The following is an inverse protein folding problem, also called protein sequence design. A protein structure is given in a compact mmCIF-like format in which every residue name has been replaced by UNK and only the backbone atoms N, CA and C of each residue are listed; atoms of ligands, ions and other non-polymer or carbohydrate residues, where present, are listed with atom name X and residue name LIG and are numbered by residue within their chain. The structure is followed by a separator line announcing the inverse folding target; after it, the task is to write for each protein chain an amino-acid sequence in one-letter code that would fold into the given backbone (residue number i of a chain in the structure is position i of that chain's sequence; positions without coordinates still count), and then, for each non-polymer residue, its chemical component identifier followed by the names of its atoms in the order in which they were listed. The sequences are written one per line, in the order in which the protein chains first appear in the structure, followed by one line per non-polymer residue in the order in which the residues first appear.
data_IF_084647676765
#
_entry.id   IF_084647676765
#
_cell.length_a   1.000
_cell.length_b   1.000
_cell.length_c   1.000
_cell.angle_alpha   90.00
_cell.angle_beta   90.00
_cell.angle_gamma   90.00
#
_symmetry.space_group_name_H-M   'P 1'
#
loop_
_entity.id
_entity.type
_entity.pdbx_description
1 polymer ?
#
# COMPACT_ATOMS: atom_id res chain seq x y z
N UNK A 1 -10.42 11.58 19.67
CA UNK A 1 -10.68 12.69 18.87
C UNK A 1 -9.57 13.72 18.59
N UNK A 2 -9.09 13.78 17.28
CA UNK A 2 -8.10 14.53 17.14
C UNK A 2 -8.75 16.27 16.43
N UNK A 3 -8.32 17.27 16.87
CA UNK A 3 -8.61 18.60 16.35
C UNK A 3 -7.49 19.10 15.51
N UNK A 4 -7.57 19.75 14.56
CA UNK A 4 -6.22 20.47 14.14
C UNK A 4 -6.70 22.01 13.63
N UNK A 5 -5.90 22.94 13.54
CA UNK A 5 -6.13 24.37 12.92
C UNK A 5 -5.86 24.67 11.82
N UNK A 6 -5.98 26.05 11.42
CA UNK A 6 -6.32 26.33 9.75
C UNK A 6 -4.25 26.65 9.28
N UNK A 7 -3.36 26.70 10.51
CA UNK A 7 -2.18 26.97 10.06
C UNK A 7 -1.45 25.95 9.16
N UNK A 8 -1.06 25.79 8.44
CA UNK A 8 -0.15 24.81 7.16
C UNK A 8 1.20 25.56 7.11
N UNK A 9 1.93 24.30 7.02
CA UNK A 9 3.57 24.48 6.80
C UNK A 9 3.51 24.96 5.17
N UNK A 10 4.04 26.26 5.07
CA UNK A 10 4.33 26.36 3.46
C UNK A 10 5.89 27.18 3.48
N UNK A 11 6.65 26.60 2.18
CA UNK A 11 7.67 27.34 2.02
C UNK A 11 6.83 29.38 1.61
N UNK A 12 7.91 29.97 2.52
CA UNK A 12 7.90 31.35 1.70
C UNK A 12 8.81 31.85 1.14
N UNK A 13 8.67 32.51 -0.32
CA UNK A 13 10.04 33.27 -1.08
C UNK A 13 10.96 33.87 0.01
N UNK A 14 11.80 33.77 -0.41
CA UNK A 14 13.13 34.67 -0.16
C UNK A 14 13.36 35.91 -0.29
N UNK A 15 12.24 36.05 -1.87
CA UNK A 15 12.74 37.29 -2.72
C UNK A 15 11.49 38.38 -2.27
N UNK A 16 12.21 39.33 -1.68
CA UNK A 16 11.60 40.70 -1.14
C UNK A 16 10.54 41.39 -2.14
N UNK A 17 10.12 40.97 -3.25
CA UNK A 17 9.19 41.37 -4.58
C UNK A 17 8.72 39.88 -4.90
N UNK A 18 8.98 39.10 -4.78
CA UNK A 18 8.10 37.98 -5.65
C UNK A 18 7.30 37.60 -5.29
N UNK A 19 5.41 37.51 -5.48
CA UNK A 19 4.12 37.25 -6.34
C UNK A 19 4.09 35.56 -5.83
N UNK A 20 5.36 35.04 -5.11
CA UNK A 20 4.61 33.86 -5.29
C UNK A 20 3.99 33.29 -4.53
N UNK A 21 2.72 32.91 -4.27
CA UNK A 21 1.98 32.61 -3.63
C UNK A 21 2.56 31.11 -2.88
N UNK A 22 2.27 31.22 -1.38
CA UNK A 22 3.04 29.90 -0.86
C UNK A 22 2.59 28.76 -1.21
N UNK A 23 3.51 28.04 -0.50
CA UNK A 23 3.41 26.45 -1.79
C UNK A 23 3.81 25.24 -0.18
N UNK A 24 2.91 24.75 -0.26
CA UNK A 24 1.93 23.38 0.89
C UNK A 24 3.86 23.00 1.23
N UNK A 25 4.90 22.81 2.38
CA UNK A 25 5.35 22.02 2.70
C UNK A 25 5.04 20.08 2.66
N UNK A 26 4.33 20.10 2.52
CA UNK A 26 3.93 18.32 2.72
C UNK A 26 2.50 18.00 1.76
N UNK A 27 1.75 17.16 2.39
CA UNK A 27 0.62 16.78 1.12
C UNK A 27 -0.39 17.94 0.48
N UNK A 28 -0.26 17.53 -0.54
CA UNK A 28 -1.34 18.79 -1.05
C UNK A 28 -1.90 18.40 -2.40
N UNK A 29 -2.90 18.45 -2.67
CA UNK A 29 -3.88 18.28 -4.01
C UNK A 29 -3.11 19.19 -5.36
N UNK A 30 -3.28 18.40 -6.30
CA UNK A 30 -2.75 18.99 -7.29
C UNK A 30 -4.27 20.45 -7.46
N UNK A 31 -5.45 20.44 -7.26
CA UNK A 31 -6.30 21.56 -6.93
C UNK A 31 -6.20 21.99 -5.94
N UNK A 32 -5.71 23.32 -6.29
CA UNK A 32 -5.51 24.48 -5.17
C UNK A 32 -6.46 24.60 -4.14
N UNK A 33 -7.56 24.68 -4.62
CA UNK A 33 -9.26 24.55 -3.45
C UNK A 33 -9.18 23.40 -2.82
N UNK A 34 -8.38 22.41 -2.61
CA UNK A 34 -8.48 21.04 -1.86
C UNK A 34 -7.89 20.92 -0.74
N UNK A 35 -8.28 21.52 0.07
CA UNK A 35 -7.50 21.25 1.85
C UNK A 35 -7.23 19.96 2.35
N UNK A 36 -8.39 19.43 2.08
CA UNK A 36 -8.59 17.92 2.72
C UNK A 36 -6.90 17.15 2.89
N UNK A 37 -6.07 17.11 1.65
CA UNK A 37 -4.93 15.76 1.96
C UNK A 37 -4.14 17.02 3.01
N UNK A 38 -3.69 17.76 3.01
CA UNK A 38 -3.16 19.01 4.31
C UNK A 38 -3.65 18.21 5.64
N UNK A 39 -4.99 18.56 5.78
CA UNK A 39 -5.80 18.47 6.82
C UNK A 39 -5.42 17.34 7.80
N UNK A 40 -5.78 16.02 6.81
CA UNK A 40 -5.73 14.58 7.48
C UNK A 40 -4.30 14.42 7.95
N UNK A 41 -3.06 14.91 6.81
CA UNK A 41 -2.11 14.84 7.03
C UNK A 41 -1.46 15.30 8.44
N UNK A 42 -1.74 16.12 8.54
CA UNK A 42 -1.66 17.34 9.85
C UNK A 42 -2.23 16.60 11.14
N UNK A 43 -3.30 16.39 11.00
CA UNK A 43 -4.29 15.53 12.48
C UNK A 43 -2.76 14.22 12.66
N UNK A 44 -2.81 13.42 11.28
CA UNK A 44 -2.10 12.13 11.54
C UNK A 44 -0.54 12.64 12.15
N UNK A 45 0.27 13.46 11.44
CA UNK A 45 1.74 14.11 12.43
C UNK A 45 1.36 14.30 13.70
N UNK A 46 0.11 15.12 13.92
CA UNK A 46 -0.28 15.28 15.27
C UNK A 46 -0.65 14.33 15.95
N UNK A 47 -1.08 12.84 15.93
CA UNK A 47 -1.45 11.29 16.36
C UNK A 47 -0.09 11.11 16.60
N UNK A 48 0.87 11.31 15.64
CA UNK A 48 2.36 10.68 15.91
C UNK A 48 3.43 11.81 16.58
N UNK A 49 3.48 12.99 17.22
CA UNK A 49 4.26 13.76 17.56
C UNK A 49 4.39 15.07 16.78
N UNK A 50 4.61 14.67 15.41
CA UNK A 50 5.30 15.72 14.47
C UNK A 50 5.62 15.46 13.10
N UNK A 51 5.52 16.19 12.18
CA UNK A 51 5.88 16.13 10.36
C UNK A 51 6.95 15.12 10.42
N UNK A 52 7.87 15.33 11.34
CA UNK A 52 9.62 13.79 11.14
C UNK A 52 8.93 13.20 11.71
N UNK A 53 7.94 12.34 12.20
CA UNK A 53 8.19 11.41 13.13
C UNK A 53 7.16 10.48 11.66
N UNK A 54 6.14 11.08 10.86
CA UNK A 54 5.70 10.38 10.04
C UNK A 54 6.56 10.54 8.52
N UNK A 55 7.59 11.54 8.34
CA UNK A 55 8.60 11.57 7.39
C UNK A 55 9.33 10.45 7.23
N UNK A 56 10.03 9.79 7.81
CA UNK A 56 10.90 8.67 8.11
C UNK A 56 10.61 7.44 7.23
N UNK A 57 9.19 7.10 6.53
CA UNK A 57 8.97 6.08 5.95
C UNK A 57 7.92 5.22 6.82
N UNK A 58 7.28 4.68 6.52
CA UNK A 58 6.38 3.59 7.04
C UNK A 58 5.71 2.48 6.38
N UNK A 59 5.14 1.55 6.93
CA UNK A 59 4.29 0.26 6.31
C UNK A 59 2.67 0.54 6.09
N UNK A 60 2.29 0.72 4.72
CA UNK A 60 1.32 1.19 3.95
C UNK A 60 0.07 0.33 5.19
N UNK A 61 0.56 -0.60 5.48
CA UNK A 61 -0.77 -1.38 6.63
C UNK A 61 -0.75 -0.75 6.90
N UNK A 62 -0.07 -0.23 7.83
CA UNK A 62 -0.17 0.37 9.20
C UNK A 62 -1.07 1.82 8.91
N UNK A 63 -0.65 2.56 8.40
CA UNK A 63 -1.41 4.06 7.42
C UNK A 63 -3.19 3.79 7.15
N UNK A 64 -3.21 2.49 6.36
CA UNK A 64 -4.62 2.50 6.45
C UNK A 64 -5.38 1.96 7.76
N UNK A 65 -5.13 1.13 8.53
CA UNK A 65 -5.37 0.76 9.41
C UNK A 65 -5.61 1.82 10.49
N UNK A 66 -4.57 3.25 10.48
CA UNK A 66 -5.63 3.99 11.54
C UNK A 66 -5.88 4.74 10.52
N UNK A 67 -6.46 5.01 9.59
CA UNK A 67 -7.26 5.95 8.32
C UNK A 67 -8.33 5.82 8.45
N UNK A 68 -8.53 3.65 8.45
CA UNK A 68 -9.94 3.41 8.11
C UNK A 68 -10.63 2.65 9.48
N UNK A 69 -9.57 2.29 10.69
CA UNK A 69 -10.09 0.86 11.37
C UNK A 69 -9.93 -0.38 10.98
N UNK A 70 -9.59 -0.42 9.67
CA UNK A 70 -9.86 -1.95 9.18
C UNK A 70 -8.72 -2.80 9.09
N UNK A 71 -9.05 -3.82 9.06
CA UNK A 71 -8.01 -5.25 8.60
C UNK A 71 -6.50 -5.31 7.76
N UNK A 72 -5.23 -4.82 8.08
CA UNK A 72 -4.63 -4.86 6.60
C UNK A 72 -3.81 -6.17 6.90
N UNK A 73 -3.16 -6.80 5.79
CA UNK A 73 -2.43 -7.98 5.73
C UNK A 73 -1.59 -7.54 4.37
N UNK A 74 -0.14 -7.65 5.09
CA UNK A 74 1.12 -7.50 3.82
C UNK A 74 1.36 -8.96 3.72
N UNK A 75 1.31 -8.94 2.46
CA UNK A 75 1.71 -9.99 0.97
C UNK A 75 3.53 -9.95 0.51
N UNK A 76 4.28 -10.48 0.35
CA UNK A 76 5.55 -10.14 0.12
C UNK A 76 5.58 -10.88 -1.33
N UNK A 77 6.15 -10.52 -2.03
CA UNK A 77 6.80 -10.45 -3.83
C UNK A 77 7.55 -11.40 -3.88
N UNK A 78 8.47 -11.73 -3.08
CA UNK A 78 9.61 -13.05 -3.29
C UNK A 78 8.80 -14.00 -3.83
N UNK A 79 7.67 -14.54 -3.29
CA UNK A 79 7.10 -15.87 -3.73
C UNK A 79 6.74 -15.77 -4.99
N UNK A 80 7.14 -14.72 -5.80
CA UNK A 80 6.79 -15.35 -7.37
C UNK A 80 5.07 -14.46 -7.65
N UNK A 81 4.81 -14.39 -8.90
CA UNK A 81 3.99 -13.48 -9.18
C UNK A 81 2.28 -14.32 -9.35
N UNK A 82 2.95 -15.96 -9.70
CA UNK A 82 1.90 -16.72 -9.77
C UNK A 82 1.03 -17.09 -8.70
N UNK A 83 1.55 -16.88 -7.47
CA UNK A 83 0.87 -17.23 -6.28
C UNK A 83 -0.11 -15.93 -6.10
N UNK A 84 0.64 -14.58 -6.16
CA UNK A 84 -0.23 -12.90 -5.96
C UNK A 84 -0.99 -12.54 -6.53
N UNK A 85 -1.27 -13.39 -7.76
CA UNK A 85 -2.16 -12.68 -8.86
C UNK A 85 -3.32 -12.79 -8.43
N UNK A 86 -3.76 -14.38 -8.08
CA UNK A 86 -4.94 -14.47 -7.17
C UNK A 86 -5.37 -13.52 -6.47
N UNK A 87 -4.60 -13.69 -5.24
CA UNK A 87 -5.00 -12.47 -4.30
C UNK A 87 -5.14 -11.15 -4.63
N UNK A 88 -4.32 -10.42 -5.88
CA UNK A 88 -4.36 -9.19 -5.87
C UNK A 88 -5.43 -8.98 -6.96
N UNK A 89 -5.76 -9.72 -7.17
CA UNK A 89 -6.77 -9.78 -8.60
C UNK A 89 -8.43 -9.70 -7.46
N UNK A 90 -8.42 -10.38 -6.77
CA UNK A 90 -9.93 -10.52 -5.37
C UNK A 90 -9.62 -9.49 -4.90
N UNK A 91 -9.15 -8.72 -4.10
CA UNK A 91 -8.21 -7.87 -3.49
C UNK A 91 -8.63 -6.61 -3.83
N UNK A 92 -8.29 -6.51 -5.47
CA UNK A 92 -8.42 -5.20 -6.08
C UNK A 92 -9.98 -4.97 -6.87
N UNK A 93 -10.42 -5.73 -6.88
CA UNK A 93 -11.95 -5.98 -7.42
C UNK A 93 -12.91 -5.80 -5.94
N UNK A 94 -12.15 -6.33 -4.84
CA UNK A 94 -13.44 -5.87 -3.72
C UNK A 94 -13.19 -4.52 -3.02
N UNK A 95 -14.56 -3.90 -3.47
CA UNK A 95 -14.72 -2.27 -3.08
C UNK A 95 -14.64 -1.80 -1.54
N UNK A 96 -14.58 -2.62 -0.55
CA UNK A 96 -14.06 -3.22 0.30
C UNK A 96 -12.59 -2.84 0.83
N UNK A 97 -11.69 -3.21 0.03
CA UNK A 97 -10.56 -3.16 -0.05
C UNK A 97 -9.60 -2.36 -0.67
N UNK A 98 -8.76 -1.58 0.41
CA UNK A 98 -7.70 -0.77 0.11
C UNK A 98 -6.23 -1.55 -0.48
N UNK A 99 -5.83 -1.51 -1.32
CA UNK A 99 -4.67 -1.81 -1.87
C UNK A 99 -3.28 -0.84 -1.84
N UNK A 100 -2.27 -1.11 -1.28
CA UNK A 100 -1.22 -0.38 -1.64
C UNK A 100 0.28 -1.06 -1.81
N UNK A 101 1.32 -0.77 -2.43
CA UNK A 101 2.38 -1.64 -2.65
C UNK A 101 4.17 -0.47 -2.61
N UNK A 102 4.61 -1.56 -1.84
CA UNK A 102 5.66 -0.79 -1.64
C UNK A 102 7.51 -1.71 -2.56
N UNK A 103 8.07 -0.46 -3.37
CA UNK A 103 9.15 -0.70 -3.91
C UNK A 103 10.16 -1.09 -3.25
N UNK A 104 11.13 -2.06 -3.77
CA UNK A 104 12.52 -2.12 -3.04
C UNK A 104 13.39 -0.99 -2.76
N UNK A 105 14.01 -1.00 -1.84
CA UNK A 105 14.48 -0.19 -1.19
C UNK A 105 15.96 0.41 -2.24
N UNK A 106 16.61 -0.60 -2.67
CA UNK A 106 17.17 -0.53 -3.93
C UNK A 106 16.26 -0.84 -5.51
N UNK A 107 16.37 -0.04 -6.78
CA UNK A 107 16.14 -1.09 -7.53
C UNK A 107 16.80 -1.47 -8.90
N UNK A 108 18.38 -1.12 -8.63
CA UNK A 108 19.67 -1.34 -9.74
C UNK A 108 18.92 -0.06 -10.74
N UNK A 109 18.93 -1.07 -12.16
CA UNK A 109 18.48 -0.29 -13.40
C UNK A 109 17.53 -0.39 -13.05
N UNK A 110 16.47 -0.44 -12.35
CA UNK A 110 15.16 0.03 -12.78
C UNK A 110 14.79 1.20 -12.28
N UNK A 111 16.06 1.48 -11.58
CA UNK A 111 15.47 3.12 -10.58
C UNK A 111 15.77 4.33 -12.22
N UNK A 112 16.22 3.67 -13.25
CA UNK A 112 16.28 4.47 -14.24
C UNK A 112 14.64 4.44 -15.17
N UNK A 113 13.76 3.83 -14.75
CA UNK A 113 12.77 3.47 -15.44
C UNK A 113 11.28 4.09 -14.86
N UNK A 114 11.50 5.51 -14.28
CA UNK A 114 10.89 6.35 -13.40
C UNK A 114 10.20 5.91 -12.03
N UNK A 115 9.91 4.52 -11.63
CA UNK A 115 9.66 4.59 -10.62
C UNK A 115 10.71 4.88 -9.05
N UNK A 116 10.02 5.35 -8.67
CA UNK A 116 10.86 5.74 -7.37
C UNK A 116 11.10 4.39 -6.08
N UNK A 117 12.47 4.53 -5.83
CA UNK A 117 13.41 3.09 -4.77
C UNK A 117 12.53 3.75 -3.29
N UNK A 118 12.02 2.51 -2.35
CA UNK A 118 11.57 2.68 -1.25
C UNK A 118 10.24 4.06 -1.04
N UNK A 119 9.49 3.53 -1.85
CA UNK A 119 8.17 4.32 -2.09
C UNK A 119 6.86 3.29 -2.18
N UNK A 120 5.92 4.14 -2.12
CA UNK A 120 4.44 3.64 -1.57
C UNK A 120 3.52 4.01 -3.21
N UNK A 121 3.18 3.10 -3.89
CA UNK A 121 2.23 3.19 -4.67
C UNK A 121 1.15 2.50 -4.43
N UNK A 122 -0.25 3.51 -4.75
CA UNK A 122 -1.71 2.32 -4.69
C UNK A 122 -1.79 1.57 -6.04
N UNK A 123 -2.45 0.28 -5.36
CA UNK A 123 -2.58 -0.17 -6.87
C UNK A 123 -4.27 -0.15 -7.27
N UNK A 124 -4.81 0.08 -8.44
CA UNK A 124 -6.24 0.18 -8.59
C UNK A 124 -6.67 -0.15 -9.30
N UNK A 125 -6.16 -1.23 -9.98
CA UNK A 125 -7.17 -2.06 -11.07
C UNK A 125 -5.80 -3.34 -11.65
N UNK A 126 -6.56 -4.14 -11.69
CA UNK A 126 -5.90 -5.78 -12.04
C UNK A 126 -6.47 -6.38 -13.01
N UNK A 127 -6.13 -6.97 -14.23
CA UNK A 127 -6.68 -7.38 -15.58
C UNK A 127 -5.61 -8.45 -16.00
N UNK A 128 -6.30 -9.58 -16.46
CA UNK A 128 -5.65 -10.52 -17.16
C UNK A 128 -6.82 -10.96 -18.87
N UNK A 129 -5.61 -10.58 -19.66
CA UNK A 129 -6.36 -10.75 -21.30
C UNK A 129 -5.43 -11.10 -22.17
N UNK A 130 -6.09 -11.76 -22.78
CA UNK A 130 -5.20 -12.61 -23.76
C UNK A 130 -3.58 -13.32 -23.15
N UNK A 131 -3.51 -13.76 -21.85
CA UNK A 131 -2.41 -14.08 -21.53
C UNK A 131 -1.25 -12.38 -20.74
N UNK A 132 -1.93 -11.61 -21.32
CA UNK A 132 -1.36 -10.78 -20.64
C UNK A 132 -1.96 -10.42 -18.72
N UNK A 133 -0.71 -10.22 -17.72
CA UNK A 133 -1.56 -9.83 -16.20
C UNK A 133 -0.79 -8.22 -15.96
N UNK A 134 -1.59 -7.60 -15.94
CA UNK A 134 -1.72 -6.15 -15.76
C UNK A 134 -2.25 -5.13 -14.67
N UNK A 135 -0.85 -4.62 -13.98
CA UNK A 135 -1.63 -3.57 -12.95
C UNK A 135 -1.54 -2.36 -13.51
N UNK A 136 -2.88 -1.77 -12.84
CA UNK A 136 -2.62 0.00 -13.02
C UNK A 136 -2.33 -0.02 -11.64
N UNK A 137 -1.42 0.93 -11.25
CA UNK A 137 -0.55 2.06 -10.32
C UNK A 137 -0.71 3.20 -10.01
N UNK A 138 -0.76 4.04 -9.09
CA UNK A 138 -0.59 5.05 -9.10
C UNK A 138 0.47 5.36 -7.82
N UNK A 139 1.38 6.64 -8.73
CA UNK A 139 2.40 7.31 -7.65
C UNK A 139 1.84 8.72 -7.57
N UNK A 140 1.62 8.63 -5.47
CA UNK A 140 0.97 9.65 -4.96
C UNK A 140 1.16 10.72 -4.99
N UNK A 141 2.35 11.42 -5.97
CA UNK A 141 2.95 12.59 -6.36
C UNK A 141 2.43 12.74 -7.43
N UNK A 142 1.56 12.29 -8.37
CA UNK A 142 1.08 12.91 -9.44
C UNK A 142 1.24 12.81 -10.46
N UNK A 143 2.91 12.28 -10.60
CA UNK A 143 3.79 12.10 -11.86
C UNK A 143 4.87 10.66 -11.18
N UNK A 144 6.06 10.87 -12.16
CA UNK A 144 6.74 10.00 -11.84
C UNK A 144 6.53 8.81 -12.47
N UNK A 145 6.24 8.29 -13.21
CA UNK A 145 5.76 7.48 -13.99
C UNK A 145 6.63 5.55 -14.18
N UNK A 146 6.39 4.77 -14.60
CA UNK A 146 7.14 3.65 -15.31
C UNK A 146 7.12 4.10 -16.78
N UNK A 147 8.31 3.88 -17.13
CA UNK A 147 8.61 4.00 -18.56
C UNK A 147 8.91 2.38 -19.41
N UNK A 148 8.48 1.65 -18.77
CA UNK A 148 9.03 -0.45 -19.24
C UNK A 148 7.44 0.01 -19.87
N UNK A 149 7.60 -1.79 -20.10
CA UNK A 149 6.60 -2.18 -20.77
C UNK A 149 5.12 -1.85 -20.12
N UNK A 150 4.34 -1.65 -20.89
CA UNK A 150 2.77 -0.99 -20.72
C UNK A 150 2.71 0.20 -20.37
N UNK A 151 3.75 1.08 -20.03
CA UNK A 151 4.16 2.43 -19.81
C UNK A 151 3.19 3.06 -20.90
N UNK A 152 2.95 4.06 -20.33
CA UNK A 152 1.71 4.85 -21.09
C UNK A 152 2.41 5.31 -22.86
N UNK A 153 4.10 5.73 -23.18
CA UNK A 153 4.28 5.33 -24.12
C UNK A 153 4.85 4.17 -24.87
N UNK A 154 4.34 2.97 -24.33
CA UNK A 154 4.93 1.84 -25.04
C UNK A 154 4.34 1.18 -25.87
N UNK A 155 4.78 1.02 -26.83
CA UNK A 155 4.51 0.24 -28.46
C UNK A 155 3.71 -0.78 -27.94
N UNK A 156 3.33 -1.64 -26.70
CA UNK A 156 2.83 -2.55 -26.66
C UNK A 156 1.34 -2.76 -26.83
N UNK A 157 0.97 -1.84 -26.55
CA UNK A 157 -0.14 -1.01 -26.97
C UNK A 157 -0.87 -0.64 -28.36
N UNK A 158 -0.26 -0.55 -29.11
CA UNK A 158 -0.34 -0.04 -30.90
C UNK A 158 -0.30 -1.74 -31.17
N UNK A 159 0.62 -2.65 -30.76
CA UNK A 159 0.86 -3.92 -30.90
C UNK A 159 -0.33 -4.84 -30.66
N UNK A 160 -0.98 -4.42 -29.50
CA UNK A 160 -1.89 -5.50 -28.80
C UNK A 160 -3.00 -4.57 -28.72
N UNK A 161 -3.44 -4.84 -29.59
CA UNK A 161 -5.11 -3.75 -29.98
C UNK A 161 -6.30 -3.91 -28.65
N UNK A 162 -6.16 -5.54 -28.70
CA UNK A 162 -7.33 -6.35 -28.11
C UNK A 162 -6.84 -5.80 -26.38
N UNK A 163 -5.92 -5.83 -25.77
CA UNK A 163 -5.08 -5.53 -24.58
C UNK A 163 -5.32 -4.08 -24.27
N UNK A 164 -4.91 -3.32 -25.17
CA UNK A 164 -5.59 -1.44 -25.18
C UNK A 164 -6.93 -1.16 -24.94
N UNK A 165 -8.12 -2.18 -25.83
CA UNK A 165 -9.29 -2.20 -25.37
C UNK A 165 -9.55 -2.63 -24.31
N UNK A 166 -9.19 -3.99 -23.65
CA UNK A 166 -9.56 -4.27 -22.40
C UNK A 166 -9.29 -3.59 -21.34
N UNK A 167 -8.48 -2.54 -21.23
CA UNK A 167 -7.85 -1.61 -20.16
C UNK A 167 -8.70 -0.44 -20.58
N UNK A 168 -9.59 -0.01 -21.54
CA UNK A 168 -10.61 1.20 -21.58
C UNK A 168 -9.61 2.69 -21.47
N UNK A 169 -10.24 2.95 -20.47
CA UNK A 169 -9.79 4.46 -20.02
C UNK A 169 -8.75 4.35 -18.79
N UNK A 170 -8.52 3.08 -18.61
CA UNK A 170 -7.11 3.38 -17.23
C UNK A 170 -5.85 3.31 -17.86
N UNK A 171 -6.22 3.75 -19.44
CA UNK A 171 -4.54 4.37 -19.95
C UNK A 171 -4.62 5.94 -20.04
N UNK A 172 -3.31 6.47 -19.84
CA UNK A 172 -3.17 7.63 -19.48
C UNK A 172 -2.65 8.45 -21.08
N UNK A 173 -1.70 9.43 -21.43
CA UNK A 173 -0.90 9.80 -21.81
C UNK A 173 -0.38 11.05 -21.14
N UNK A 174 -0.75 11.64 -20.24
CA UNK A 174 0.00 12.36 -19.51
C UNK A 174 0.53 12.34 -18.21
N UNK A 175 1.42 12.72 -17.52
CA UNK A 175 2.44 12.07 -16.17
C UNK A 175 1.40 13.11 -15.49
N UNK A 176 0.28 12.29 -15.07
CA UNK A 176 -0.19 12.05 -13.90
C UNK A 176 -0.46 10.96 -12.48
N UNK A 177 0.64 10.42 -12.44
CA UNK A 177 1.28 9.05 -11.92
C UNK A 177 0.69 7.98 -12.00
N UNK A 178 -0.40 7.66 -12.94
CA UNK A 178 -1.06 6.55 -13.06
C UNK A 178 -0.29 5.89 -14.24
N UNK A 179 -0.19 4.28 -14.46
CA UNK A 179 0.71 3.82 -15.01
C UNK A 179 0.46 2.34 -14.93
N UNK A 180 0.06 1.49 -16.08
CA UNK A 180 0.60 0.25 -16.24
C UNK A 180 1.34 -0.33 -16.02
N UNK A 181 1.25 -1.53 -15.54
CA UNK A 181 3.03 -2.26 -15.54
C UNK A 181 2.55 -4.22 -15.74
N UNK A 182 3.16 -4.63 -16.14
CA UNK A 182 2.89 -6.67 -16.27
C UNK A 182 3.03 -6.79 -15.06
N UNK A 183 2.65 -7.93 -14.33
CA UNK A 183 2.80 -8.66 -13.50
C UNK A 183 4.36 -8.97 -13.07
N UNK A 184 5.47 -9.29 -14.24
CA UNK A 184 6.37 -9.82 -14.02
C UNK A 184 7.35 -8.69 -13.60
N UNK A 185 6.94 -7.55 -14.19
CA UNK A 185 7.96 -6.29 -14.04
C UNK A 185 7.56 -5.87 -12.42
N UNK A 186 6.14 -5.70 -11.81
CA UNK A 186 5.58 -5.70 -10.62
C UNK A 186 6.61 -6.34 -9.68
N UNK A 187 6.78 -7.58 -9.61
CA UNK A 187 7.41 -8.31 -8.99
C UNK A 187 8.91 -8.32 -8.59
N UNK A 188 9.48 -7.86 -10.01
CA UNK A 188 10.70 -7.51 -10.15
C UNK A 188 11.31 -5.85 -9.04
N UNK A 189 10.19 -4.93 -9.37
CA UNK A 189 10.00 -3.79 -8.59
C UNK A 189 9.48 -3.41 -7.58
N UNK A 190 8.64 -3.88 -6.92
CA UNK A 190 8.08 -4.01 -5.43
C UNK A 190 8.44 -5.08 -4.78
N UNK A 191 8.32 -5.12 -3.14
CA UNK A 191 8.78 -5.63 -2.35
C UNK A 191 7.58 -6.50 -1.54
N UNK A 192 6.60 -6.01 -1.30
CA UNK A 192 5.13 -6.13 -0.66
C UNK A 192 3.92 -5.46 -1.53
N UNK A 193 2.91 -5.62 -1.08
CA UNK A 193 1.47 -5.69 -1.07
C UNK A 193 0.74 -5.36 0.67
N UNK A 194 0.22 -3.90 0.59
CA UNK A 194 -0.86 -4.14 1.69
C UNK A 194 -2.22 -4.27 1.17
N UNK A 195 -3.24 -5.21 1.92
CA UNK A 195 -4.80 -5.16 1.69
C UNK A 195 -5.66 -5.05 2.64
N UNK A 196 -5.93 -3.87 2.30
CA UNK A 196 -6.48 -3.58 4.04
C UNK A 196 -7.90 -3.52 3.60
N UNK A 197 -8.38 -4.37 4.32
CA UNK A 197 -10.49 -4.62 4.72
C UNK A 197 -10.82 -3.61 5.40
N UNK A 198 -11.91 -2.27 4.77
CA UNK A 198 -12.43 -1.88 5.64
C UNK A 198 -13.22 -2.91 6.49
N UNK A 199 -13.31 -1.95 7.92
CA UNK A 199 -14.64 -2.23 8.50
C UNK A 199 -15.97 -2.62 8.16
N UNK A 200 -16.87 -3.80 8.67
CA UNK A 200 -18.15 -3.74 8.00
C UNK A 200 -18.90 -2.83 8.58
N UNK A 201 -19.72 -2.51 8.15
CA UNK A 201 -20.86 -1.72 8.43
C UNK A 201 -21.61 -1.60 10.59
N UNK A 202 -20.55 -3.04 11.03
CA UNK A 202 -20.95 -2.81 12.71
C UNK A 202 -19.98 -2.68 13.23
N UNK A 203 -18.83 -2.26 12.66
CA UNK A 203 -17.83 -2.36 14.30
C UNK A 203 -16.54 -0.83 14.07
N UNK A 204 -16.94 0.03 14.52
CA UNK A 204 -15.89 1.09 14.84
C UNK A 204 -14.98 0.43 16.06
N UNK A 205 -14.26 -0.58 16.01
CA UNK A 205 -13.19 -0.68 17.00
C UNK A 205 -11.86 0.05 17.18
N UNK A 206 -11.96 0.79 17.82
CA UNK A 206 -11.24 2.02 18.48
C UNK A 206 -10.11 1.20 18.93
N UNK A 207 -8.90 0.74 18.39
CA UNK A 207 -7.86 0.59 19.07
C UNK A 207 -7.10 1.48 19.61
N UNK A 208 -6.74 1.85 20.69
CA UNK A 208 -6.02 2.72 21.63
C UNK A 208 -4.49 2.17 21.10
N UNK A 209 -4.88 3.37 20.05
CA UNK A 209 -2.67 3.16 19.88
C UNK A 209 -1.81 3.38 20.32
N UNK A 210 -1.72 2.96 21.66
CA UNK A 210 -0.87 2.51 22.51
C UNK A 210 0.60 2.25 22.50
N UNK A 211 1.22 3.45 21.65
CA UNK A 211 2.71 3.53 21.04
C UNK A 211 3.52 3.57 21.80
N UNK A 212 4.16 2.63 22.78
CA UNK A 212 4.97 2.40 23.54
C UNK A 212 6.55 2.80 23.24
N UNK A 213 6.71 4.09 23.43
CA UNK A 213 8.19 4.27 23.33
C UNK A 213 9.72 2.90 23.88
N UNK A 214 9.97 2.23 22.73
CA UNK A 214 10.93 2.10 22.49
C UNK A 214 12.26 2.70 23.03
N UNK A 215 12.60 3.02 23.90
CA UNK A 215 13.59 3.84 24.74
C UNK A 215 15.44 2.86 23.93
N UNK A 216 16.30 3.42 22.91
CA UNK A 216 17.18 2.64 23.11
C UNK A 216 18.16 3.45 23.80
N UNK A 217 18.42 2.08 24.95
CA UNK A 217 19.34 2.66 26.00
C UNK A 217 20.36 1.28 26.39
N UNK A 218 21.60 1.25 26.09
CA UNK A 218 22.45 0.49 25.90
C UNK A 218 23.28 0.20 27.15
N UNK A 219 23.83 -1.17 27.17
CA UNK A 219 24.36 -2.00 28.51
C UNK A 219 24.57 -3.34 28.43
N UNK A 220 25.65 -3.81 28.58
CA UNK A 220 26.26 -4.93 29.60
C UNK A 220 25.53 -6.17 29.88
N UNK A 221 26.01 -7.39 29.35
CA UNK A 221 26.60 -8.46 30.20
C UNK A 221 25.56 -9.16 31.12
N UNK A 222 25.51 -10.55 30.18
CA UNK A 222 26.20 -11.75 31.08
C UNK A 222 25.03 -12.49 31.97
N UNK A 223 24.27 -13.54 31.75
CA UNK A 223 23.73 -14.37 32.25
C UNK A 223 22.99 -15.44 32.03
N UNK A 224 23.10 -17.02 32.31
CA UNK A 224 21.94 -18.00 32.18
C UNK A 224 21.24 -18.15 32.65
N UNK A 225 19.98 -18.78 31.83
CA UNK A 225 18.97 -19.58 32.31
C UNK A 225 17.88 -20.29 31.53
N UNK A 226 18.02 -21.29 32.04
CA UNK A 226 16.90 -22.41 31.12
C UNK A 226 15.65 -22.31 31.24
N UNK A 227 14.28 -22.19 30.29
CA UNK A 227 13.53 -22.93 30.48
C UNK A 227 12.38 -22.72 28.96
N UNK A 228 12.06 -23.94 28.46
CA UNK A 228 11.30 -25.30 28.91
C UNK A 228 9.92 -24.53 28.88
N UNK A 229 9.20 -25.11 27.79
CA UNK A 229 7.80 -25.07 27.39
C UNK A 229 7.53 -24.14 26.68
N UNK A 230 6.54 -24.34 25.74
CA UNK A 230 5.36 -24.93 25.36
C UNK A 230 5.26 -25.04 23.92
N UNK A 231 5.14 -26.38 22.95
CA UNK A 231 5.13 -26.60 21.78
C UNK A 231 3.94 -27.56 21.58
N UNK A 232 2.59 -28.06 22.65
CA UNK A 232 1.77 -29.05 22.25
C UNK A 232 0.20 -28.59 22.45
N UNK A 233 0.00 -27.23 22.41
CA UNK A 233 -1.43 -26.59 21.91
C UNK A 233 -1.83 -26.65 20.82
N UNK A 234 -1.04 -26.57 19.32
CA UNK A 234 -1.79 -26.69 18.02
C UNK A 234 -2.36 -27.71 17.44
N UNK A 235 -1.75 -29.20 17.92
CA UNK A 235 -2.02 -30.68 17.68
C UNK A 235 -3.66 -30.77 18.05
N UNK A 236 -4.42 -30.32 18.89
CA UNK A 236 -5.72 -31.25 19.24
C UNK A 236 -7.16 -30.63 18.15
N UNK A 237 -6.73 -29.00 17.95
CA UNK A 237 -8.18 -28.25 17.23
C UNK A 237 -7.77 -29.49 15.74
N UNK A 238 -7.06 -30.03 14.83
CA UNK A 238 -7.72 -30.35 13.39
C UNK A 238 -7.77 -31.79 13.18
N UNK A 239 -8.20 -32.96 14.72
CA UNK A 239 -8.63 -34.01 14.89
C UNK A 239 -10.29 -34.12 14.85
N UNK A 240 -10.90 -33.25 15.10
CA UNK A 240 -12.32 -32.99 15.31
C UNK A 240 -12.94 -32.79 14.26
N UNK A 241 -12.91 -31.94 13.43
CA UNK A 241 -13.54 -31.32 12.14
C UNK A 241 -13.33 -32.20 10.91
N UNK A 242 -12.58 -33.39 11.12
CA UNK A 242 -12.68 -34.68 10.15
C UNK A 242 -13.61 -35.37 10.40
N UNK A 243 -14.67 -36.02 11.55
CA UNK A 243 -15.41 -36.88 12.14
C UNK A 243 -16.39 -36.59 11.76
N UNK A 244 -16.78 -34.86 12.11
CA UNK A 244 -18.39 -34.29 11.55
C UNK A 244 -18.80 -34.31 10.41
N UNK A 245 -18.12 -34.60 9.31
CA UNK A 245 -18.10 -34.40 7.44
C UNK A 245 -18.57 -36.04 7.13
N UNK A 246 -17.65 -37.07 7.73
CA UNK A 246 -18.06 -38.23 7.23
C UNK A 246 -19.30 -39.50 7.65
N UNK A 247 -20.38 -38.55 8.57
CA UNK A 247 -21.35 -39.14 9.16
C UNK A 247 -22.78 -38.05 8.44
N UNK A 248 -22.54 -37.39 7.63
CA UNK A 248 -23.69 -36.66 7.13
C UNK A 248 -23.96 -37.18 5.40
N UNK A 249 -23.20 -38.11 4.91
CA UNK A 249 -23.39 -38.47 3.65
C UNK A 249 -23.58 -40.50 3.39
N UNK A 250 -24.43 -40.63 4.65
CA UNK A 250 -24.83 -41.85 4.62
C UNK A 250 -26.67 -42.06 5.07
N UNK A 251 -26.99 -40.80 4.89
CA UNK A 251 -28.33 -40.96 5.29
C UNK A 251 -29.29 -40.41 4.00
N UNK A 252 -28.62 -40.17 2.66
CA UNK A 252 -29.60 -40.18 1.61
C UNK A 252 -29.09 -41.28 0.54
N UNK A 253 -29.85 -42.58 0.59
CA UNK A 253 -29.68 -43.55 -0.15
C UNK A 253 -30.97 -44.51 0.53
#
# INVERSE_FOLDING_TARGET
MVYVDGFFPCYVSTKPHSVVKPRPCFASSGNRREIWPMVVEKAFAKLHGCWESIGRGGLIGVALQALTGGASTTLETKGGGEALWPLLMEAVEDPNVLVGAGTKASLGEAESMGVVCGHAYSVIHAVSVLGHKLLLLRNPWGHGEWKGDWSDGSKLWSENPEVAAAVGDGRSTEDDGRFWMSMEDFVRVFQSVDACRLPGDGHHQTHDAGLHRRDSGGGGGGGTGQSGGDKKEIAQHHKKDKKHKAHKKKKHK
#
